data_IF_286820335886
#
_entry.id   IF_286820335886
#
_cell.length_a   1.000
_cell.length_b   1.000
_cell.length_c   1.000
_cell.angle_alpha   90.00
_cell.angle_beta   90.00
_cell.angle_gamma   90.00
#
_symmetry.space_group_name_H-M   'P 1'
#
loop_
_entity.id
_entity.type
_entity.pdbx_description
1 polymer ?
#
# COMPACT_ATOMS: atom_id res chain seq x y z
N UNK A 1 0.24 21.03 11.05
CA UNK A 1 -0.26 20.00 11.29
C UNK A 1 0.51 18.79 10.66
N UNK A 2 0.68 18.84 9.81
CA UNK A 2 1.67 17.61 9.28
C UNK A 2 2.94 17.30 10.00
N UNK A 3 3.78 18.34 9.95
CA UNK A 3 4.80 18.22 10.78
C UNK A 3 4.38 17.80 12.46
N UNK A 4 3.43 17.87 13.23
CA UNK A 4 2.92 17.78 14.58
C UNK A 4 2.77 16.04 13.97
N UNK A 5 1.85 15.78 13.13
CA UNK A 5 1.35 14.50 12.82
C UNK A 5 2.26 13.72 12.88
N UNK A 6 3.63 13.87 11.95
CA UNK A 6 4.77 12.99 11.99
C UNK A 6 5.26 13.27 13.40
N UNK A 7 5.83 14.02 14.27
CA UNK A 7 6.03 13.77 15.39
C UNK A 7 5.28 12.86 16.46
N UNK A 8 3.99 13.07 16.09
CA UNK A 8 2.95 12.17 17.34
C UNK A 8 2.96 10.83 16.95
N UNK A 9 3.07 10.34 15.75
CA UNK A 9 3.53 9.11 15.11
C UNK A 9 4.83 8.37 15.65
N UNK A 10 5.59 9.08 15.20
CA UNK A 10 7.38 8.72 15.98
C UNK A 10 7.28 8.72 17.32
N UNK A 11 6.71 9.78 18.33
CA UNK A 11 6.85 9.41 19.46
C UNK A 11 5.80 8.47 19.97
N UNK A 12 4.89 7.82 19.14
CA UNK A 12 3.60 6.75 19.67
C UNK A 12 4.58 5.85 19.54
N UNK A 13 4.69 5.49 18.22
CA UNK A 13 5.69 4.16 18.22
C UNK A 13 6.81 3.76 19.08
N UNK A 14 7.65 5.05 18.95
CA UNK A 14 8.86 4.90 20.14
C UNK A 14 8.62 4.80 21.69
N UNK A 15 7.62 5.31 22.00
CA UNK A 15 6.71 4.87 23.43
C UNK A 15 6.10 3.90 23.55
N UNK A 16 5.65 2.69 22.19
CA UNK A 16 5.27 1.42 22.26
C UNK A 16 5.93 0.65 21.97
N UNK A 17 7.37 0.76 21.74
CA UNK A 17 8.70 0.11 21.53
C UNK A 17 8.25 -0.48 20.42
N UNK A 18 7.78 -0.12 19.45
CA UNK A 18 7.64 -0.67 17.69
C UNK A 18 8.12 -0.79 16.71
N UNK A 19 8.75 -2.02 15.91
CA UNK A 19 9.39 -2.49 15.65
C UNK A 19 9.10 -2.08 14.04
N UNK A 20 10.05 -1.02 13.25
CA UNK A 20 9.23 -0.28 12.50
C UNK A 20 9.88 -1.22 11.17
N UNK A 21 8.84 -2.45 10.72
CA UNK A 21 8.95 -3.13 9.77
C UNK A 21 8.71 -2.28 7.93
N UNK A 22 9.25 -2.71 6.38
CA UNK A 22 8.97 -1.63 5.61
C UNK A 22 7.53 -1.32 5.28
N UNK A 23 6.51 -2.36 5.85
CA UNK A 23 5.55 -2.27 4.95
C UNK A 23 5.01 -1.36 6.50
N UNK A 24 5.48 -0.82 7.85
CA UNK A 24 5.22 -0.02 8.39
C UNK A 24 5.53 1.07 8.04
N UNK A 25 6.83 0.86 7.63
CA UNK A 25 7.16 2.62 6.90
C UNK A 25 6.05 3.12 5.69
N UNK A 26 5.84 2.40 4.99
CA UNK A 26 4.67 2.67 3.78
C UNK A 26 3.02 2.99 4.28
N UNK A 27 3.31 2.57 5.94
CA UNK A 27 2.00 2.77 6.86
C UNK A 27 2.22 4.33 6.96
N UNK A 28 3.23 4.64 7.02
CA UNK A 28 3.35 5.98 7.87
C UNK A 28 3.34 7.05 6.73
N UNK A 29 3.86 6.83 5.57
CA UNK A 29 4.07 7.46 4.30
C UNK A 29 2.81 7.49 4.11
N UNK A 30 1.87 6.45 3.82
CA UNK A 30 0.27 6.60 3.94
C UNK A 30 -0.46 7.59 4.53
N UNK A 31 -0.11 7.37 6.01
CA UNK A 31 -0.89 7.93 7.04
C UNK A 31 -0.86 9.90 6.73
N UNK A 32 0.78 10.33 6.03
CA UNK A 32 1.10 11.06 6.26
C UNK A 32 0.00 11.92 5.10
N UNK A 33 -0.42 11.45 3.69
CA UNK A 33 -0.95 11.16 2.50
C UNK A 33 -2.31 11.94 3.12
N UNK A 34 -2.83 10.93 4.34
CA UNK A 34 -4.05 10.97 4.51
C UNK A 34 -4.18 12.34 5.39
N UNK A 35 -3.53 12.59 5.92
CA UNK A 35 -3.57 13.76 6.96
C UNK A 35 -3.49 15.32 6.18
N UNK A 36 -3.03 15.39 5.04
CA UNK A 36 -3.14 16.09 4.59
C UNK A 36 -4.65 16.54 3.75
N UNK A 37 -5.12 15.29 3.42
CA UNK A 37 -6.53 15.27 2.56
C UNK A 37 -7.27 15.86 3.97
N UNK A 38 -7.17 15.38 5.26
CA UNK A 38 -8.58 15.86 5.78
C UNK A 38 -8.73 17.27 6.09
N UNK A 39 -6.69 18.00 6.04
CA UNK A 39 -6.61 19.56 6.06
C UNK A 39 -7.45 20.02 4.71
N UNK A 40 -7.30 19.73 3.86
CA UNK A 40 -7.63 20.28 2.53
C UNK A 40 -9.37 20.34 2.65
N UNK A 41 -9.80 19.15 2.92
CA UNK A 41 -11.28 19.15 3.07
C UNK A 41 -11.95 20.71 3.71
N UNK A 42 -10.94 21.01 5.19
CA UNK A 42 -11.47 21.64 5.92
C UNK A 42 -11.09 23.05 5.31
N UNK A 43 -10.07 23.45 4.31
CA UNK A 43 -9.60 24.40 3.63
C UNK A 43 -11.28 24.87 2.97
N UNK A 44 -11.03 24.10 2.04
CA UNK A 44 -12.44 23.80 1.01
C UNK A 44 -13.89 24.46 1.50
N UNK A 45 -13.86 23.67 2.61
CA UNK A 45 -14.97 24.32 3.63
C UNK A 45 -14.79 25.28 3.93
N UNK A 46 -14.07 26.47 4.42
CA UNK A 46 -13.57 27.34 4.89
C UNK A 46 -13.79 28.31 3.54
N UNK A 47 -13.52 27.42 2.30
CA UNK A 47 -12.98 28.99 1.46
C UNK A 47 -14.54 28.93 0.78
N UNK A 48 -15.26 27.68 0.87
CA UNK A 48 -16.87 27.84 0.50
C UNK A 48 -17.57 28.67 1.43
N UNK A 49 -17.84 28.95 2.27
CA UNK A 49 -17.92 30.11 3.61
C UNK A 49 -17.69 31.33 3.26
N UNK A 50 -16.65 31.44 3.12
CA UNK A 50 -16.10 32.73 2.75
C UNK A 50 -16.17 33.48 1.47
N UNK A 51 -16.31 32.18 0.43
CA UNK A 51 -17.24 32.95 -0.80
C UNK A 51 -18.59 32.90 -0.60
N UNK A 52 -19.49 32.51 0.07
CA UNK A 52 -20.65 32.67 0.64
C UNK A 52 -21.08 34.00 1.09
N UNK A 53 -19.11 35.14 1.46
CA UNK A 53 -19.39 36.33 1.96
C UNK A 53 -19.47 36.30 3.39
N UNK A 54 -19.36 35.56 4.33
CA UNK A 54 -19.19 35.60 6.13
C UNK A 54 -17.56 35.90 6.32
N UNK A 55 -17.76 36.22 7.46
CA UNK A 55 -16.02 37.19 7.75
C UNK A 55 -15.52 35.58 8.60
N UNK A 56 -14.24 36.07 8.32
CA UNK A 56 -13.00 35.02 8.33
C UNK A 56 -13.28 34.03 9.36
N UNK A 57 -13.91 34.88 10.80
CA UNK A 57 -13.67 33.97 12.14
C UNK A 57 -14.89 32.86 12.10
N UNK A 58 -15.90 33.50 11.54
CA UNK A 58 -17.37 32.36 11.20
C UNK A 58 -16.87 31.26 10.03
N UNK A 59 -16.51 32.17 9.06
CA UNK A 59 -16.07 30.51 8.36
C UNK A 59 -14.89 29.76 8.09
N UNK A 60 -14.16 30.41 9.13
CA UNK A 60 -13.50 28.84 10.16
C UNK A 60 -14.57 28.14 10.78
N UNK A 61 -15.07 28.81 11.65
CA UNK A 61 -15.92 27.87 13.02
C UNK A 61 -17.03 27.38 12.12
N UNK A 62 -17.81 27.45 10.92
CA UNK A 62 -18.63 27.42 9.91
C UNK A 62 -17.80 25.77 9.06
N UNK A 63 -16.90 25.97 8.30
CA UNK A 63 -16.11 25.08 7.73
C UNK A 63 -15.60 24.00 8.66
N UNK A 64 -15.30 24.15 9.62
CA UNK A 64 -14.70 22.95 10.38
C UNK A 64 -16.13 22.08 10.88
N UNK A 65 -17.27 22.95 11.35
CA UNK A 65 -18.31 22.14 11.53
C UNK A 65 -18.70 21.16 10.47
N UNK A 66 -18.86 21.71 8.83
CA UNK A 66 -19.39 21.37 7.96
C UNK A 66 -18.73 20.35 7.24
N UNK A 67 -16.98 20.00 8.03
CA UNK A 67 -16.04 19.59 7.33
C UNK A 67 -15.95 17.69 8.50
N UNK A 68 -16.44 18.14 9.35
CA UNK A 68 -16.06 17.28 10.74
C UNK A 68 -16.89 15.84 10.30
N UNK A 69 -18.11 15.91 10.10
CA UNK A 69 -18.39 14.26 9.84
C UNK A 69 -18.30 13.85 8.72
N UNK A 70 -17.30 14.19 7.29
CA UNK A 70 -16.73 13.51 6.34
C UNK A 70 -15.22 13.11 6.61
N UNK A 71 -15.17 14.19 7.63
CA UNK A 71 -13.43 13.74 8.30
C UNK A 71 -13.14 12.49 8.80
N UNK A 72 -14.50 12.35 10.11
CA UNK A 72 -14.76 10.99 10.62
C UNK A 72 -15.28 10.05 10.13
N UNK A 73 -16.23 9.91 8.91
CA UNK A 73 -16.50 9.12 8.61
C UNK A 73 -15.48 7.97 7.80
N UNK A 74 -14.43 8.71 6.67
CA UNK A 74 -13.63 8.35 5.97
C UNK A 74 -12.30 7.79 6.80
N UNK A 75 -11.85 8.34 8.30
CA UNK A 75 -11.00 8.18 8.98
C UNK A 75 -11.45 6.71 9.97
N UNK A 76 -12.64 6.84 9.81
CA UNK A 76 -13.53 5.30 10.82
C UNK A 76 -13.20 4.37 9.49
N UNK A 77 -14.19 4.13 8.73
CA UNK A 77 -13.68 3.51 7.39
C UNK A 77 -12.38 2.68 7.48
N UNK A 78 -11.37 3.42 7.21
CA UNK A 78 -9.51 3.47 7.47
C UNK A 78 -9.07 2.39 8.72
N UNK A 79 -9.76 3.47 9.54
CA UNK A 79 -9.16 2.83 11.28
C UNK A 79 -9.83 1.10 11.55
N UNK A 80 -11.28 0.85 10.93
CA UNK A 80 -11.76 -0.20 10.95
C UNK A 80 -11.37 -1.42 10.31
N UNK A 81 -10.52 -0.91 8.77
CA UNK A 81 -9.68 -1.69 7.56
C UNK A 81 -8.53 -2.05 8.86
N UNK A 82 -7.91 -1.19 8.93
CA UNK A 82 -6.52 -0.47 10.29
C UNK A 82 -6.50 -2.16 11.64
N UNK A 83 -7.71 -2.31 11.60
CA UNK A 83 -7.81 -3.14 12.97
C UNK A 83 -7.85 -4.33 12.54
N UNK A 84 -9.14 -4.39 11.35
CA UNK A 84 -8.93 -6.14 10.73
C UNK A 84 -7.52 -6.79 10.19
N UNK A 85 -6.76 -5.71 9.84
CA UNK A 85 -5.35 -5.44 9.55
C UNK A 85 -4.51 -6.36 10.83
N UNK A 86 -4.89 -5.69 11.37
CA UNK A 86 -4.10 -5.54 12.78
C UNK A 86 -4.31 -6.98 13.51
N UNK A 87 -5.29 -7.53 13.44
CA UNK A 87 -6.07 -8.53 14.17
C UNK A 87 -5.85 -10.15 13.29
N UNK A 88 -6.36 -9.97 12.18
CA UNK A 88 -5.87 -11.20 11.32
C UNK A 88 -4.79 -11.60 10.74
N UNK A 89 -3.98 -10.01 10.41
CA UNK A 89 -2.88 -10.06 9.82
C UNK A 89 -1.72 -10.55 10.68
N UNK A 90 -0.20 -11.31 9.62
CA UNK A 90 0.49 -11.59 10.26
C UNK A 90 1.52 -10.10 10.12
N UNK A 91 3.13 -10.64 10.93
CA UNK A 91 4.45 -10.01 10.89
C UNK A 91 4.28 -8.98 10.04
N UNK A 92 4.82 -8.30 8.83
CA UNK A 92 4.73 -7.26 8.54
C UNK A 92 3.52 -6.60 8.04
N UNK A 93 2.38 -7.42 7.93
CA UNK A 93 1.34 -6.86 7.53
C UNK A 93 0.68 -6.37 8.84
N UNK A 94 0.57 -7.00 10.52
CA UNK A 94 0.67 -6.43 11.54
C UNK A 94 1.38 -4.60 11.81
N UNK A 95 2.73 -4.91 11.27
CA UNK A 95 3.31 -3.74 11.50
C UNK A 95 2.94 -2.66 11.09
N UNK A 96 2.56 -2.65 9.58
CA UNK A 96 1.42 -1.90 8.69
C UNK A 96 0.22 -1.19 9.29
N UNK A 97 -0.34 -1.87 9.75
CA UNK A 97 -1.51 -1.57 10.45
C UNK A 97 -1.31 -1.06 12.14
N UNK A 98 -0.49 -1.40 12.49
CA UNK A 98 -0.15 -0.60 13.57
C UNK A 98 0.17 1.16 13.11
N UNK A 99 0.89 1.39 12.47
CA UNK A 99 1.31 2.20 12.18
C UNK A 99 0.38 3.11 11.43
N UNK A 100 -0.79 2.71 10.76
CA UNK A 100 -1.70 2.56 10.23
C UNK A 100 -2.72 3.99 11.30
N UNK A 101 -2.95 2.84 12.07
CA UNK A 101 -3.98 3.01 13.32
C UNK A 101 -3.75 4.25 14.08
N UNK A 102 -2.49 4.27 14.70
CA UNK A 102 -1.87 5.00 15.10
C UNK A 102 -1.60 6.57 14.29
N UNK A 103 -1.39 6.37 12.85
CA UNK A 103 -0.81 7.57 12.12
C UNK A 103 -3.30 7.77 11.83
N UNK A 104 -3.50 7.42 11.69
CA UNK A 104 -5.23 8.01 11.76
C UNK A 104 -5.36 8.47 13.37
N UNK A 105 -5.12 8.08 14.51
CA UNK A 105 -5.44 9.03 16.06
C UNK A 105 -4.76 9.90 15.72
N UNK A 106 -3.00 9.83 15.54
CA UNK A 106 -2.89 11.31 15.38
C UNK A 106 -2.89 12.08 14.59
N UNK A 107 -3.48 12.01 12.97
CA UNK A 107 -3.68 12.67 11.90
C UNK A 107 -5.06 13.78 12.38
N UNK A 108 -6.19 12.68 13.17
CA UNK A 108 -7.23 13.33 13.64
C UNK A 108 -7.24 14.30 14.40
N UNK A 109 -6.29 14.13 15.18
CA UNK A 109 -5.79 15.28 16.65
C UNK A 109 -5.10 16.26 15.69
N UNK A 110 -4.19 16.23 14.82
CA UNK A 110 -3.14 17.08 14.45
C UNK A 110 -4.64 18.06 13.86
N UNK A 111 -5.30 17.61 12.06
CA UNK A 111 -5.89 18.33 11.69
C UNK A 111 -7.53 19.06 12.40
N UNK A 112 -7.87 18.15 13.18
CA UNK A 112 -8.88 18.63 13.88
C UNK A 112 -8.87 20.04 15.29
N UNK A 113 -7.30 19.56 16.01
CA UNK A 113 -7.45 20.01 17.49
C UNK A 113 -6.38 21.31 16.87
N UNK A 114 -4.92 20.83 16.79
CA UNK A 114 -3.31 21.47 16.29
C UNK A 114 -4.05 22.57 15.23
N UNK A 115 -4.58 22.19 14.31
CA UNK A 115 -4.73 22.97 12.99
C UNK A 115 -5.94 24.25 13.58
N UNK A 116 -6.52 23.70 14.27
CA UNK A 116 -7.52 24.79 15.08
C UNK A 116 -7.30 25.79 15.84
N UNK A 117 -6.66 25.38 16.48
CA UNK A 117 -5.50 26.03 17.78
C UNK A 117 -4.69 27.15 16.86
N UNK A 118 -3.87 26.77 16.12
CA UNK A 118 -2.95 27.47 15.11
C UNK A 118 -3.95 29.03 14.49
N UNK A 119 -5.53 28.33 13.86
CA UNK A 119 -6.21 29.48 13.46
C UNK A 119 -6.64 30.46 14.90
N UNK A 120 -7.04 30.44 15.61
CA UNK A 120 -7.70 30.82 16.69
C UNK A 120 -6.19 31.66 17.52
N UNK A 121 -4.88 31.36 17.58
CA UNK A 121 -4.10 32.06 17.79
C UNK A 121 -4.09 33.52 16.86
N UNK A 122 -3.42 32.84 15.55
CA UNK A 122 -3.86 34.02 14.65
C UNK A 122 -4.57 34.84 14.38
N UNK A 123 -6.13 34.31 14.57
CA UNK A 123 -7.01 35.38 14.57
C UNK A 123 -6.90 36.31 15.67
N UNK A 124 -6.69 35.86 16.76
CA UNK A 124 -6.67 36.78 18.50
C UNK A 124 -5.17 37.88 17.98
N UNK A 125 -4.27 37.44 17.50
CA UNK A 125 -3.27 38.32 16.64
C UNK A 125 -3.78 39.62 15.50
N UNK A 126 -5.10 39.20 15.25
CA UNK A 126 -5.30 40.58 14.07
C UNK A 126 -5.09 39.87 12.69
N UNK A 127 -4.67 38.65 12.34
CA UNK A 127 -4.18 38.28 11.51
C UNK A 127 -5.17 37.64 10.58
N UNK A 128 -5.22 38.36 9.47
CA UNK A 128 -6.19 37.63 8.47
C UNK A 128 -5.47 36.32 7.70
N UNK A 129 -5.78 35.12 8.18
CA UNK A 129 -5.39 33.70 7.04
C UNK A 129 -5.73 33.62 5.67
N UNK A 130 -4.72 33.06 5.05
CA UNK A 130 -4.95 33.21 3.51
C UNK A 130 -5.65 31.18 3.50
N UNK A 131 -6.40 31.42 2.93
CA UNK A 131 -6.73 29.71 2.66
C UNK A 131 -6.60 29.42 0.74
N UNK A 132 -5.78 30.26 0.03
CA UNK A 132 -5.84 30.14 -1.27
C UNK A 132 -4.49 30.97 -1.58
N UNK A 133 -3.61 30.69 -2.48
CA UNK A 133 -2.82 30.95 -3.10
C UNK A 133 -2.94 31.86 -4.67
N UNK A 134 -2.51 32.80 -4.73
CA UNK A 134 -2.80 33.21 -6.19
C UNK A 134 -2.94 32.29 -7.38
N UNK A 135 -2.22 31.43 -7.12
CA UNK A 135 -2.11 30.57 -8.16
C UNK A 135 -3.18 29.37 -8.38
N UNK A 136 -3.62 29.46 -7.14
CA UNK A 136 -5.09 28.08 -6.06
C UNK A 136 -6.28 28.81 -6.47
N UNK A 137 -6.26 30.44 -6.35
CA UNK A 137 -7.45 30.89 -5.52
C UNK A 137 -8.71 30.18 -6.66
N UNK A 138 -8.61 30.24 -8.13
CA UNK A 138 -9.06 29.77 -9.55
C UNK A 138 -9.29 29.15 -9.60
N UNK A 139 -8.50 27.99 -9.01
CA UNK A 139 -8.38 26.78 -9.83
C UNK A 139 -9.81 25.55 -9.15
N UNK A 140 -9.84 25.04 -10.21
CA UNK A 140 -11.80 24.54 -10.36
C UNK A 140 -12.36 24.81 -9.74
N UNK A 141 -12.67 26.47 -10.27
CA UNK A 141 -13.34 26.77 -9.83
C UNK A 141 -14.98 26.65 -11.11
N UNK A 142 -14.74 26.74 -12.17
CA UNK A 142 -15.65 26.55 -13.29
C UNK A 142 -15.57 25.35 -14.03
N UNK A 143 -15.02 23.93 -13.05
CA UNK A 143 -14.98 22.86 -13.85
C UNK A 143 -16.53 22.08 -13.59
N UNK A 144 -17.69 21.88 -14.53
CA UNK A 144 -18.55 21.52 -14.88
C UNK A 144 -18.52 19.73 -15.53
N UNK A 145 -17.57 18.92 -15.02
CA UNK A 145 -17.55 17.79 -15.88
C UNK A 145 -19.07 16.85 -15.41
N UNK A 146 -19.67 16.84 -16.50
CA UNK A 146 -21.02 16.32 -15.99
C UNK A 146 -20.68 14.29 -15.97
N UNK A 147 -19.73 13.82 -15.09
CA UNK A 147 -19.76 12.56 -14.58
C UNK A 147 -20.87 11.44 -14.68
N UNK A 148 -21.61 12.15 -14.11
CA UNK A 148 -22.98 11.08 -14.41
C UNK A 148 -23.93 10.90 -15.17
N UNK A 149 -23.51 12.19 -16.30
CA UNK A 149 -24.35 12.23 -17.72
C UNK A 149 -23.88 11.04 -18.45
N UNK A 150 -22.28 11.15 -18.38
CA UNK A 150 -21.06 10.66 -19.28
C UNK A 150 -20.96 9.38 -18.46
N UNK A 151 -21.71 8.15 -17.34
CA UNK A 151 -21.69 7.36 -16.81
C UNK A 151 -21.14 5.92 -17.57
N UNK A 152 -22.55 5.95 -18.51
CA UNK A 152 -22.32 4.92 -19.92
C UNK A 152 -20.73 4.66 -20.27
N UNK A 153 -20.57 5.54 -21.08
CA UNK A 153 -18.94 5.68 -21.46
C UNK A 153 -17.33 5.09 -20.33
N UNK A 154 -18.09 6.06 -18.70
CA UNK A 154 -16.59 5.39 -17.76
C UNK A 154 -17.22 3.65 -17.88
N UNK A 155 -18.52 2.98 -17.44
CA UNK A 155 -18.75 1.61 -17.53
C UNK A 155 -18.05 0.83 -18.23
N UNK A 156 -18.17 1.36 -19.70
CA UNK A 156 -17.70 0.44 -21.02
C UNK A 156 -16.22 0.20 -21.16
N UNK A 157 -15.57 1.44 -20.34
CA UNK A 157 -14.14 2.10 -20.36
C UNK A 157 -13.84 0.80 -19.57
N UNK A 158 -14.22 0.72 -18.30
CA UNK A 158 -13.76 0.15 -17.05
C UNK A 158 -14.07 -1.51 -17.31
N UNK A 159 -15.62 -1.75 -17.70
CA UNK A 159 -15.40 -2.99 -17.99
C UNK A 159 -14.97 -4.10 -19.02
N UNK A 160 -14.49 -3.34 -19.90
CA UNK A 160 -13.27 -3.31 -21.18
C UNK A 160 -12.08 -3.91 -20.25
N UNK A 161 -11.47 -2.56 -19.48
CA UNK A 161 -10.25 -3.25 -18.76
C UNK A 161 -10.42 -4.26 -17.60
N UNK A 162 -11.52 -4.52 -16.81
CA UNK A 162 -11.76 -5.38 -16.28
C UNK A 162 -11.85 -7.30 -16.89
N UNK A 163 -12.75 -6.86 -18.17
CA UNK A 163 -12.68 -8.20 -18.87
C UNK A 163 -11.33 -8.30 -19.42
N UNK A 164 -10.48 -7.48 -19.91
CA UNK A 164 -9.26 -7.93 -20.46
C UNK A 164 -8.12 -8.21 -19.47
N UNK A 165 -8.71 -7.79 -17.87
CA UNK A 165 -7.93 -7.82 -17.12
C UNK A 165 -8.35 -9.61 -16.37
N UNK A 166 -9.45 -10.10 -16.42
CA UNK A 166 -9.89 -11.12 -16.12
C UNK A 166 -9.01 -12.74 -17.15
N UNK A 167 -9.80 -12.22 -18.04
CA UNK A 167 -9.22 -12.82 -19.29
C UNK A 167 -7.46 -13.18 -18.92
N UNK A 168 -6.27 -12.06 -18.69
CA UNK A 168 -5.17 -12.34 -18.37
C UNK A 168 -5.25 -13.19 -17.35
N UNK A 169 -5.79 -12.51 -15.91
CA UNK A 169 -5.69 -13.75 -14.86
C UNK A 169 -5.84 -15.10 -14.70
N UNK A 170 -7.31 -15.37 -16.35
CA UNK A 170 -7.30 -16.57 -16.29
C UNK A 170 -6.02 -17.66 -16.78
N UNK A 171 -5.77 -16.80 -17.92
CA UNK A 171 -4.49 -17.23 -18.90
C UNK A 171 -3.27 -17.36 -18.29
N UNK A 172 -2.87 -15.99 -17.50
CA UNK A 172 -1.53 -15.59 -17.22
C UNK A 172 -1.54 -15.86 -15.57
N UNK A 173 -2.46 -15.47 -14.80
CA UNK A 173 -2.16 -15.49 -13.85
C UNK A 173 -1.80 -14.53 -12.73
N UNK A 174 -1.19 -14.72 -11.50
CA UNK A 174 -0.49 -13.35 -10.78
C UNK A 174 0.90 -13.63 -10.45
N UNK A 175 2.02 -12.81 -10.50
CA UNK A 175 2.96 -12.93 -10.11
C UNK A 175 2.98 -13.03 -8.49
N UNK A 176 3.10 -13.96 -7.53
CA UNK A 176 3.49 -13.76 -6.42
C UNK A 176 4.35 -14.37 -6.06
N UNK A 177 5.12 -13.05 -4.59
CA UNK A 177 6.50 -13.52 -4.20
C UNK A 177 6.19 -14.74 -2.91
N UNK A 178 6.99 -14.84 -2.46
CA UNK A 178 7.75 -15.72 -1.82
C UNK A 178 6.46 -15.76 -0.68
N UNK A 179 6.37 -14.73 0.03
CA UNK A 179 5.36 -14.58 1.06
C UNK A 179 3.94 -15.73 0.44
N UNK A 180 3.58 -15.74 -0.24
CA UNK A 180 2.28 -15.97 -0.79
C UNK A 180 2.72 -17.68 -1.28
N UNK A 181 3.99 -17.64 -1.74
CA UNK A 181 4.25 -19.42 -2.28
C UNK A 181 5.47 -20.16 -1.73
N UNK A 182 5.82 -19.64 -0.63
CA UNK A 182 7.01 -19.89 -0.05
C UNK A 182 7.80 -19.74 -0.66
N UNK A 183 8.96 -19.75 -0.45
CA UNK A 183 10.90 -19.76 -0.94
C UNK A 183 11.92 -18.86 -0.67
N UNK A 184 12.81 -18.66 -1.03
CA UNK A 184 14.03 -17.69 -0.84
C UNK A 184 13.92 -17.00 -1.51
N UNK A 185 14.47 -15.50 -1.17
CA UNK A 185 14.52 -14.16 -1.83
C UNK A 185 16.01 -13.82 -1.37
N UNK A 186 17.02 -13.71 -2.67
CA UNK A 186 17.80 -13.13 -1.89
C UNK A 186 18.40 -11.49 -3.03
N UNK A 187 18.85 -10.36 -2.23
CA UNK A 187 19.01 -9.77 -3.58
C UNK A 187 20.32 -9.17 -3.41
N UNK A 188 21.11 -9.40 -4.60
CA UNK A 188 22.50 -9.45 -5.00
C UNK A 188 23.07 -8.85 -5.75
N UNK A 189 24.30 -7.81 -5.15
CA UNK A 189 24.43 -6.80 -6.27
C UNK A 189 25.98 -7.01 -6.95
N UNK A 190 26.25 -6.85 -7.95
CA UNK A 190 27.94 -7.41 -8.64
C UNK A 190 28.37 -5.79 -9.05
N UNK A 191 29.32 -5.90 -8.85
CA UNK A 191 30.14 -5.09 -9.62
C UNK A 191 29.71 -4.36 -11.02
N UNK A 192 28.94 -4.58 -11.92
CA UNK A 192 28.43 -4.60 -12.79
C UNK A 192 27.24 -5.08 -13.58
N UNK A 193 26.23 -4.78 -14.50
CA UNK A 193 25.20 -5.47 -14.63
C UNK A 193 25.34 -6.38 -15.35
N UNK A 194 24.61 -6.98 -15.40
CA UNK A 194 24.47 -8.58 -16.27
C UNK A 194 23.19 -8.73 -16.66
N UNK A 195 23.44 -9.89 -17.75
CA UNK A 195 21.86 -10.27 -18.44
C UNK A 195 21.35 -11.39 -16.61
N UNK A 196 20.27 -11.00 -17.10
CA UNK A 196 19.33 -11.98 -16.03
C UNK A 196 19.17 -12.93 -16.06
N UNK A 197 19.17 -13.67 -17.96
CA UNK A 197 19.12 -14.88 -18.37
C UNK A 197 20.09 -15.56 -18.05
N UNK A 198 21.46 -14.84 -18.39
CA UNK A 198 22.64 -15.68 -17.64
C UNK A 198 23.05 -16.03 -16.32
N UNK A 199 22.38 -15.18 -15.17
CA UNK A 199 22.61 -15.65 -13.64
C UNK A 199 21.24 -16.34 -13.84
N UNK A 200 20.43 -16.58 -14.14
CA UNK A 200 19.02 -17.37 -14.13
C UNK A 200 19.78 -18.96 -14.33
N UNK A 201 20.29 -19.10 -15.79
CA UNK A 201 20.60 -20.45 -16.12
C UNK A 201 21.90 -20.72 -15.21
N UNK A 202 23.23 -19.95 -14.94
CA UNK A 202 24.20 -20.25 -14.26
C UNK A 202 23.30 -21.21 -12.87
N UNK A 203 22.90 -20.26 -12.10
CA UNK A 203 22.11 -20.73 -10.91
C UNK A 203 20.82 -21.78 -11.39
N UNK A 204 20.27 -22.46 -12.20
CA UNK A 204 19.79 -23.49 -12.54
C UNK A 204 20.76 -24.53 -12.62
N UNK A 205 21.62 -24.41 -13.08
CA UNK A 205 23.15 -25.43 -12.96
C UNK A 205 23.41 -25.90 -11.59
N UNK A 206 23.41 -24.91 -10.90
CA UNK A 206 23.64 -25.56 -9.10
C UNK A 206 22.23 -25.72 -8.39
N UNK A 207 21.11 -25.50 -8.90
CA UNK A 207 19.86 -25.19 -8.31
C UNK A 207 19.28 -27.05 -8.96
N UNK A 208 19.71 -27.98 -8.57
CA UNK A 208 19.33 -29.18 -9.00
C UNK A 208 18.77 -29.97 -7.66
N UNK A 209 17.98 -30.41 -7.72
CA UNK A 209 17.22 -31.09 -6.62
C UNK A 209 17.71 -32.69 -6.67
N UNK A 210 17.40 -33.57 -5.79
CA UNK A 210 17.73 -35.13 -5.32
C UNK A 210 17.28 -35.83 -6.59
N UNK A 211 16.51 -35.82 -7.75
CA UNK A 211 15.71 -36.15 -8.63
C UNK A 211 17.06 -36.17 -10.03
N UNK A 212 17.35 -35.06 -9.72
CA UNK A 212 18.33 -34.63 -10.88
C UNK A 212 17.40 -33.59 -11.71
N UNK A 213 16.61 -33.02 -10.96
CA UNK A 213 16.00 -32.07 -12.13
C UNK A 213 16.51 -30.06 -11.48
N UNK A 214 16.80 -29.57 -12.95
CA UNK A 214 16.99 -28.22 -12.46
C UNK A 214 16.30 -27.41 -12.11
N UNK A 215 16.18 -26.77 -10.92
CA UNK A 215 15.44 -25.49 -10.51
C UNK A 215 16.07 -23.94 -11.20
N UNK A 216 14.97 -23.32 -12.27
CA UNK A 216 15.31 -21.91 -12.88
C UNK A 216 14.82 -21.29 -11.83
N UNK A 217 15.73 -20.73 -11.12
CA UNK A 217 15.23 -19.14 -10.43
C UNK A 217 14.87 -17.81 -11.33
N UNK A 218 13.57 -16.95 -10.63
CA UNK A 218 13.43 -16.34 -10.99
C UNK A 218 14.30 -15.12 -10.72
N UNK A 219 15.04 -14.73 -12.14
CA UNK A 219 15.77 -13.21 -12.01
C UNK A 219 15.46 -12.25 -12.37
N UNK A 220 15.11 -10.96 -11.11
CA UNK A 220 14.53 -9.73 -12.02
C UNK A 220 15.87 -8.45 -11.34
N UNK A 221 15.95 -7.53 -12.13
CA UNK A 221 16.48 -6.64 -11.93
C UNK A 221 15.89 -5.68 -10.85
N UNK A 222 17.08 -5.45 -9.84
CA UNK A 222 15.92 -4.52 -8.49
C UNK A 222 16.89 -3.42 -8.06
N UNK A 223 15.81 -2.06 -8.01
CA UNK A 223 16.69 -0.67 -7.63
C UNK A 223 17.87 -0.24 -9.00
N UNK A 224 18.48 -0.92 -8.77
CA UNK A 224 19.61 -0.54 -9.97
C UNK A 224 20.21 -1.08 -10.83
N UNK A 225 21.00 -1.33 -12.00
CA UNK A 225 20.96 -2.33 -12.99
C UNK A 225 22.22 -2.84 -12.94
N UNK A 226 22.97 -2.70 -11.65
CA UNK A 226 23.86 -3.94 -11.50
C UNK A 226 23.45 -4.86 -10.09
N UNK A 227 21.85 -4.53 -9.64
CA UNK A 227 21.36 -4.86 -8.84
C UNK A 227 20.48 -6.08 -8.73
N UNK A 228 19.83 -7.32 -9.09
CA UNK A 228 19.00 -8.56 -9.19
C UNK A 228 18.91 -8.68 -8.10
N UNK A 229 17.26 -9.25 -8.13
CA UNK A 229 16.62 -10.15 -6.90
C UNK A 229 16.31 -11.29 -7.54
N UNK A 230 16.67 -12.28 -6.58
CA UNK A 230 16.91 -13.75 -7.21
C UNK A 230 15.31 -14.57 -6.22
N UNK A 231 14.74 -15.37 -6.67
CA UNK A 231 13.87 -15.47 -6.00
C UNK A 231 14.16 -17.44 -6.85
N UNK A 232 13.94 -18.00 -5.15
CA UNK A 232 13.87 -19.71 -5.47
C UNK A 232 13.10 -20.26 -4.53
N UNK A 233 12.59 -21.75 -5.13
CA UNK A 233 12.17 -22.92 -4.03
C UNK A 233 13.05 -24.16 -3.89
N UNK A 234 14.10 -23.44 -4.28
CA UNK A 234 15.73 -24.77 -4.34
C UNK A 234 14.95 -25.47 -2.94
N UNK A 235 14.60 -26.63 -2.30
CA UNK A 235 14.98 -27.30 -0.95
C UNK A 235 14.10 -26.54 0.11
N UNK A 236 12.91 -26.25 -0.72
CA UNK A 236 11.99 -25.43 0.13
C UNK A 236 11.41 -26.25 1.34
N UNK A 237 11.09 -27.43 0.97
CA UNK A 237 10.08 -28.49 1.25
C UNK A 237 11.09 -28.97 2.37
N UNK A 238 12.87 -28.85 2.25
CA UNK A 238 12.95 -30.05 3.08
C UNK A 238 13.37 -29.34 4.24
N UNK A 239 13.07 -29.90 5.38
CA UNK A 239 13.25 -29.73 6.73
C UNK A 239 14.95 -30.21 7.48
N UNK A 240 15.84 -31.04 6.49
CA UNK A 240 16.87 -31.64 6.86
C UNK A 240 17.78 -30.80 7.65
N UNK A 241 18.72 -30.62 8.58
CA UNK A 241 19.61 -29.84 9.02
C UNK A 241 20.38 -29.66 8.02
N UNK A 242 21.35 -28.40 8.04
CA UNK A 242 22.03 -27.93 7.06
C UNK A 242 21.59 -27.47 5.34
N UNK A 243 20.01 -27.73 5.09
CA UNK A 243 19.46 -27.12 4.12
C UNK A 243 19.65 -26.15 3.86
N UNK A 244 20.04 -24.86 4.45
CA UNK A 244 20.04 -23.84 4.29
C UNK A 244 21.77 -23.47 3.80
N UNK A 245 23.17 -24.05 4.29
CA UNK A 245 24.09 -24.00 4.03
C UNK A 245 24.09 -24.80 2.30
N UNK A 246 23.66 -25.32 2.17
CA UNK A 246 23.42 -26.28 0.87
C UNK A 246 23.29 -24.84 -0.35
N UNK A 247 21.91 -24.51 0.22
CA UNK A 247 21.32 -23.55 -0.74
C UNK A 247 22.15 -22.50 -0.53
N UNK A 248 23.06 -21.67 0.29
CA UNK A 248 23.78 -20.73 0.34
C UNK A 248 24.95 -21.37 -0.85
N UNK A 249 25.23 -22.36 -0.57
CA UNK A 249 26.86 -22.88 -1.12
C UNK A 249 25.97 -23.13 -2.33
N UNK A 250 24.81 -23.56 -3.20
CA UNK A 250 24.77 -23.40 -4.52
C UNK A 250 24.34 -22.58 -4.91
N UNK A 251 23.63 -21.45 -4.29
CA UNK A 251 23.81 -19.67 -4.89
C UNK A 251 25.05 -19.41 -5.35
N UNK A 252 26.02 -19.69 -3.72
CA UNK A 252 27.18 -19.01 -4.03
C UNK A 252 28.47 -19.55 -5.40
N UNK A 253 27.76 -20.63 -5.37
CA UNK A 253 28.76 -21.70 -6.64
C UNK A 253 27.61 -20.77 -8.08
N UNK A 254 26.62 -21.10 -8.22
CA UNK A 254 26.12 -19.99 -9.33
C UNK A 254 26.40 -18.56 -9.59
N UNK A 255 26.69 -18.09 -8.55
CA UNK A 255 27.09 -16.43 -9.04
C UNK A 255 29.00 -16.41 -9.02
N UNK A 256 29.50 -17.08 -8.65
CA UNK A 256 30.60 -17.02 -9.03
C UNK A 256 31.26 -17.59 -10.46
N UNK A 257 30.53 -18.49 -10.69
CA UNK A 257 30.15 -18.65 -12.32
C UNK A 257 30.19 -16.95 -13.33
N UNK A 258 29.24 -16.22 -12.88
CA UNK A 258 29.15 -14.90 -13.19
C UNK A 258 30.21 -14.06 -13.06
N UNK A 259 30.86 -13.45 -11.63
CA UNK A 259 31.55 -12.75 -11.32
C UNK A 259 31.74 -13.20 -10.04
N UNK A 260 33.49 -13.08 -9.69
CA UNK A 260 33.99 -12.74 -8.49
C UNK A 260 33.41 -11.90 -7.61
N UNK A 261 33.26 -10.68 -8.26
CA UNK A 261 32.82 -9.59 -7.09
C UNK A 261 31.28 -9.25 -7.02
N UNK A 262 30.30 -9.57 -6.53
CA UNK A 262 29.63 -9.85 -5.66
C UNK A 262 29.03 -9.68 -3.83
N UNK A 263 27.88 -8.91 -3.89
CA UNK A 263 27.35 -8.79 -2.42
C UNK A 263 26.16 -9.46 -2.39
N UNK A 264 25.86 -10.37 -1.35
CA UNK A 264 24.42 -10.52 -0.95
C UNK A 264 23.62 -9.57 0.10
N UNK A 265 23.40 -8.34 -0.34
CA UNK A 265 22.66 -7.66 0.02
C UNK A 265 21.93 -7.90 1.60
N UNK A 266 20.73 -9.01 0.72
CA UNK A 266 19.73 -9.59 1.82
C UNK A 266 19.11 -10.71 1.52
N UNK A 267 18.87 -11.66 2.52
CA UNK A 267 18.29 -12.89 2.28
C UNK A 267 16.98 -13.42 3.15
N UNK A 268 15.78 -13.33 2.45
CA UNK A 268 14.42 -13.74 3.20
C UNK A 268 14.24 -15.24 2.78
N UNK A 269 14.05 -16.04 3.77
CA UNK A 269 13.36 -17.40 3.75
C UNK A 269 11.86 -17.25 4.21
N UNK A 270 10.75 -17.61 3.55
CA UNK A 270 9.25 -17.93 3.96
C UNK A 270 9.57 -19.51 4.01
N UNK A 271 8.70 -19.87 4.62
CA UNK A 271 8.82 -21.86 4.86
C UNK A 271 7.27 -21.71 4.34
N UNK A 272 6.88 -22.72 3.40
CA UNK A 272 5.67 -23.67 2.91
C UNK A 272 4.01 -22.96 3.99
N UNK A 273 4.45 -23.48 5.37
CA UNK A 273 3.17 -23.27 6.51
C UNK A 273 3.10 -22.36 6.49
N UNK A 274 4.12 -21.03 6.45
CA UNK A 274 4.06 -19.31 6.93
C UNK A 274 3.10 -18.88 5.89
N UNK A 275 3.52 -19.40 4.44
CA UNK A 275 2.90 -18.56 3.39
C UNK A 275 1.45 -19.23 3.21
N UNK A 276 1.37 -20.35 3.34
CA UNK A 276 -0.83 -20.82 3.51
C UNK A 276 -1.22 -20.28 4.36
N UNK A 277 -0.53 -19.23 5.54
CA UNK A 277 -0.84 -18.54 6.67
C UNK A 277 -1.30 -17.56 6.17
N UNK A 278 -0.08 -16.82 5.85
CA UNK A 278 0.19 -15.18 5.03
C UNK A 278 -1.34 -15.35 4.36
N UNK A 279 -1.22 -16.31 3.31
CA UNK A 279 -2.33 -16.62 2.32
C UNK A 279 -3.96 -16.32 3.09
N UNK A 280 -4.28 -17.46 4.11
CA UNK A 280 -5.22 -17.69 5.03
C UNK A 280 -5.94 -16.47 5.41
N UNK A 281 -5.08 -16.19 6.52
CA UNK A 281 -5.27 -14.95 6.84
C UNK A 281 -5.59 -12.95 6.18
N UNK A 282 -4.78 -13.21 4.75
CA UNK A 282 -5.21 -12.30 3.68
C UNK A 282 -6.29 -12.39 3.35
N UNK A 283 -7.02 -13.52 2.97
CA UNK A 283 -8.57 -13.64 2.60
C UNK A 283 -9.42 -13.34 3.81
N UNK A 284 -9.15 -13.93 4.70
CA UNK A 284 -9.85 -13.46 5.89
C UNK A 284 -10.15 -11.77 6.88
N UNK A 285 -8.94 -10.95 5.99
CA UNK A 285 -8.46 -9.61 6.35
C UNK A 285 -9.40 -9.19 5.09
N UNK A 286 -9.47 -9.62 3.95
CA UNK A 286 -10.14 -9.16 2.91
C UNK A 286 -11.68 -9.18 3.19
N UNK A 287 -12.78 -10.36 3.28
CA UNK A 287 -13.43 -10.58 3.33
C UNK A 287 -14.39 -9.70 4.93
N UNK A 288 -13.57 -10.11 5.96
CA UNK A 288 -14.09 -8.76 7.44
C UNK A 288 -13.77 -7.68 7.30
N UNK A 289 -13.15 -7.24 6.15
CA UNK A 289 -13.13 -5.69 6.28
C UNK A 289 -13.74 -4.90 5.01
N UNK A 290 -14.33 -5.85 4.09
CA UNK A 290 -15.54 -5.44 2.81
C UNK A 290 -17.13 -5.43 3.93
N UNK A 291 -17.12 -6.30 5.04
CA UNK A 291 -17.99 -7.00 5.43
C UNK A 291 -18.19 -5.50 6.69
N UNK A 292 -17.46 -5.16 7.22
CA UNK A 292 -17.35 -4.25 8.22
C UNK A 292 -17.60 -2.91 7.72
N UNK A 293 -16.88 -2.79 6.28
CA UNK A 293 -17.06 -1.34 5.72
C UNK A 293 -19.01 -1.37 5.32
N UNK A 294 -19.08 -2.35 4.52
CA UNK A 294 -20.39 -2.70 4.25
C UNK A 294 -21.20 -2.20 5.17
N UNK A 295 -21.36 -2.90 6.53
CA UNK A 295 -21.99 -2.90 7.55
C UNK A 295 -22.25 -1.40 8.76
N UNK A 296 -21.03 -0.79 8.47
CA UNK A 296 -20.68 0.56 8.83
C UNK A 296 -21.14 1.72 7.72
N UNK A 297 -21.21 1.42 6.36
CA UNK A 297 -22.40 2.19 5.68
C UNK A 297 -23.39 2.06 5.45
N UNK A 298 -24.21 1.15 5.78
CA UNK A 298 -25.20 0.40 5.83
C UNK A 298 -25.73 1.73 7.26
N UNK A 299 -25.24 1.48 8.03
CA UNK A 299 -25.86 1.96 9.61
C UNK A 299 -25.74 3.58 9.74
N UNK A 300 -24.49 3.89 8.93
CA UNK A 300 -24.43 5.55 9.31
C UNK A 300 -25.35 5.88 7.72
N UNK A 301 -25.38 5.46 6.68
CA UNK A 301 -26.65 6.36 5.86
C UNK A 301 -28.19 5.59 5.83
N UNK A 302 -28.22 4.54 6.80
CA UNK A 302 -29.20 3.83 6.93
C UNK A 302 -30.30 3.64 5.54
N UNK A 303 -29.33 3.32 4.96
CA UNK A 303 -29.78 2.68 3.51
C UNK A 303 -28.43 1.65 2.69
N UNK A 304 -29.59 0.70 2.71
CA UNK A 304 -28.69 -0.77 2.40
C UNK A 304 -28.14 -0.76 0.78
N UNK A 305 -28.84 0.39 0.27
CA UNK A 305 -27.81 0.17 -1.90
C UNK A 305 -26.66 1.85 -1.45
N UNK A 306 -26.42 2.24 -0.54
CA UNK A 306 -25.28 2.75 -0.33
C UNK A 306 -23.48 2.19 -0.14
N UNK A 307 -24.32 1.20 1.12
CA UNK A 307 -23.12 -0.12 1.66
C UNK A 307 -23.04 -0.96 0.11
N UNK A 308 -23.92 -1.62 -0.77
CA UNK A 308 -23.60 -2.14 -1.60
C UNK A 308 -22.98 -1.51 -2.61
N UNK A 309 -23.51 0.11 -2.82
CA UNK A 309 -22.49 0.80 -3.95
C UNK A 309 -21.08 0.82 -3.62
N UNK A 310 -20.79 1.10 -2.15
CA UNK A 310 -19.50 0.88 -2.09
C UNK A 310 -18.67 -0.80 -1.92
N UNK A 311 -19.42 -2.07 -1.67
CA UNK A 311 -19.09 -3.09 -1.48
C UNK A 311 -18.45 -3.30 -2.95
N UNK A 312 -19.54 -2.89 -4.14
CA UNK A 312 -19.35 -2.49 -5.84
C UNK A 312 -18.10 -2.11 -6.09
N UNK A 313 -18.09 -1.04 -5.56
CA UNK A 313 -17.14 -0.12 -5.97
C UNK A 313 -15.76 -0.48 -5.30
N UNK A 314 -15.54 -1.21 -3.79
CA UNK A 314 -14.56 -1.61 -3.21
C UNK A 314 -13.81 -3.04 -4.74
N UNK A 315 -14.53 -3.74 -4.77
CA UNK A 315 -14.44 -4.97 -5.70
C UNK A 315 -13.98 -4.75 -7.03
N UNK A 316 -14.92 -3.33 -7.70
CA UNK A 316 -14.16 -3.29 -8.64
C UNK A 316 -12.84 -2.53 -8.95
N UNK A 317 -12.39 -1.60 -7.83
CA UNK A 317 -10.99 -1.00 -7.68
C UNK A 317 -10.19 -2.30 -7.46
N UNK A 318 -10.47 -3.75 -6.63
CA UNK A 318 -9.87 -4.39 -6.90
C UNK A 318 -9.46 -4.94 -7.69
N UNK A 319 -10.15 -5.29 -8.56
CA UNK A 319 -10.30 -5.98 -9.69
C UNK A 319 -9.80 -5.26 -11.08
N UNK A 320 -9.67 -3.90 -10.81
CA UNK A 320 -8.52 -3.42 -11.48
C UNK A 320 -7.54 -3.57 -11.09
N UNK A 321 -6.66 -3.34 -10.02
CA UNK A 321 -5.75 -3.52 -9.41
C UNK A 321 -4.95 -4.89 -10.20
N UNK A 322 -5.55 -5.97 -9.56
CA UNK A 322 -4.91 -6.99 -10.09
C UNK A 322 -5.12 -7.49 -11.48
N UNK A 323 -6.35 -7.08 -12.33
CA UNK A 323 -5.81 -6.83 -13.92
C UNK A 323 -4.66 -5.86 -14.25
N UNK A 324 -4.23 -5.24 -13.73
CA UNK A 324 -3.10 -4.24 -14.16
C UNK A 324 -2.13 -4.98 -14.27
N UNK A 325 -1.80 -5.55 -12.86
CA UNK A 325 -0.31 -6.43 -12.07
C UNK A 325 -0.78 -7.83 -13.15
N UNK A 326 -1.55 -8.16 -13.57
CA UNK A 326 -1.47 -9.95 -14.59
C UNK A 326 -1.16 -9.29 -15.96
N UNK A 327 -1.56 -8.43 -16.11
CA UNK A 327 -0.89 -7.86 -17.99
C UNK A 327 0.30 -6.95 -17.31
N UNK A 328 0.89 -6.77 -16.65
CA UNK A 328 1.89 -5.63 -16.69
C UNK A 328 3.14 -6.46 -16.32
N UNK A 329 2.93 -7.60 -15.43
CA UNK A 329 4.24 -8.13 -15.10
C UNK A 329 5.31 -8.88 -16.16
N UNK A 330 4.81 -9.25 -17.24
CA UNK A 330 5.54 -9.75 -18.07
C UNK A 330 5.78 -8.55 -18.85
N UNK A 331 5.93 -7.44 -19.19
CA UNK A 331 5.81 -6.44 -19.46
C UNK A 331 7.01 -5.85 -19.24
N UNK A 332 6.63 -5.13 -17.54
CA UNK A 332 7.47 -4.31 -17.11
C UNK A 332 9.31 -4.98 -17.03
N UNK A 333 10.26 -4.33 -17.33
CA UNK A 333 11.91 -4.55 -17.03
C UNK A 333 11.85 -4.86 -15.41
N UNK A 334 11.19 -4.38 -14.41
CA UNK A 334 11.60 -4.63 -12.91
C UNK A 334 10.61 -5.68 -12.78
N UNK A 335 10.41 -6.03 -11.63
CA UNK A 335 9.58 -7.35 -10.74
C UNK A 335 8.49 -6.58 -10.26
N UNK A 336 7.58 -6.86 -10.71
CA UNK A 336 6.34 -7.02 -10.44
C UNK A 336 5.46 -8.15 -9.32
N UNK A 337 5.69 -8.26 -8.43
CA UNK A 337 5.24 -9.41 -7.47
C UNK A 337 4.10 -8.72 -6.96
N UNK A 338 3.06 -9.56 -6.59
CA UNK A 338 2.29 -9.30 -4.99
C UNK A 338 2.79 -10.18 -4.11
N UNK A 339 3.42 -9.05 -2.83
CA UNK A 339 4.03 -9.57 -1.71
C UNK A 339 3.54 -8.81 -0.63
N UNK A 340 4.35 -8.95 0.79
CA UNK A 340 3.73 -8.23 1.90
C UNK A 340 4.53 -6.91 2.06
N UNK A 341 5.50 -6.74 1.18
CA UNK A 341 6.29 -5.58 1.38
C UNK A 341 6.51 -5.24 0.00
#
# INVERSE_FOLDING_TARGET
ALLANLFFVMGVLASLGATLTLPGIAGIVLTIGMSVDANVLIYERIREELRAGKGVRLAIVDGYKNAYSSIIDANITTLLTGIILYIFGSGPIKGFATTLIIGIATSLFAAIFITRLLFEWRLEQNAKPSFASKLTENVMTNVAIPFVRKRKLYYIISGLIIALGVGSLLTQGLNYGVDFTGGRTYTVRFDQAYPVGDIANALADEFVNEQGLKQTPEVKTYGVSNQVKITTKYLIDSDEEGTDEKVEASLNAGLAKISSDYEVMSSQKVGPTIADDIRTAAWYSAIFALLIIFLYIVIRFRKWQFGLGALVAMIHDVLIVLSLFSILYKFMPFSLEIDQA
#
